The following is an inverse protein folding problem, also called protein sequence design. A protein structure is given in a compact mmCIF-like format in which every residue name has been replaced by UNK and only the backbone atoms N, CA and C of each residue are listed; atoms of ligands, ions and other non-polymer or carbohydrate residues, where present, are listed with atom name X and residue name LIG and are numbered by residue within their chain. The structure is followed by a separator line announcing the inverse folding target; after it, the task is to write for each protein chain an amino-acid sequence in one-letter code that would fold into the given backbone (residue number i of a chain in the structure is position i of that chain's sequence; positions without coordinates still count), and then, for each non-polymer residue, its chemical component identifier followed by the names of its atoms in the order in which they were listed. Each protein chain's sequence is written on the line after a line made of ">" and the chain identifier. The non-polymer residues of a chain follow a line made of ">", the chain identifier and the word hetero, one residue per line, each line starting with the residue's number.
data_IF_609256172321
#
_entry.id   IF_609256172321
#
_cell.length_a   1.000
_cell.length_b   1.000
_cell.length_c   1.000
_cell.angle_alpha   90.00
_cell.angle_beta   90.00
_cell.angle_gamma   90.00
#
_symmetry.space_group_name_H-M   'P 1'
#
loop_
_entity.id
_entity.type
_entity.pdbx_description
1 polymer ?
#
# COMPACT_ATOMS: atom_id res chain seq x y z
N UNK A 1 18.76 -5.08 84.47
CA UNK A 1 18.90 -6.05 83.41
C UNK A 1 17.21 -5.60 82.67
N UNK A 2 17.12 -4.99 81.52
CA UNK A 2 16.67 -5.33 80.05
C UNK A 2 15.21 -5.30 80.45
N UNK A 3 14.03 -4.55 79.57
CA UNK A 3 14.59 -4.61 78.05
C UNK A 3 12.94 -3.60 77.68
N UNK A 4 13.51 -2.64 76.64
CA UNK A 4 12.32 -1.77 76.23
C UNK A 4 11.94 -2.59 75.08
N UNK A 5 10.53 -2.25 74.84
CA UNK A 5 9.57 -2.54 73.69
C UNK A 5 9.58 -1.19 72.76
N UNK A 6 9.93 -0.88 71.65
CA UNK A 6 9.27 -0.24 70.60
C UNK A 6 8.33 -0.73 69.81
N UNK A 7 7.61 0.03 69.48
CA UNK A 7 6.73 -0.28 68.49
C UNK A 7 6.93 -0.05 66.95
N UNK A 8 7.55 -0.31 66.02
CA UNK A 8 7.67 0.86 64.54
C UNK A 8 6.55 -0.19 63.74
N UNK A 9 5.85 0.84 63.71
CA UNK A 9 4.69 0.65 62.24
C UNK A 9 5.26 1.05 60.76
N UNK A 10 5.72 0.03 60.47
CA UNK A 10 6.07 -0.05 58.87
C UNK A 10 4.90 -0.02 58.06
N UNK A 11 4.55 1.29 57.06
CA UNK A 11 4.03 1.34 56.17
C UNK A 11 5.04 0.93 54.85
N UNK A 12 4.23 -0.11 54.71
CA UNK A 12 4.58 -0.46 53.33
C UNK A 12 3.50 0.57 51.62
N UNK A 13 4.22 1.28 51.83
CA UNK A 13 3.79 1.70 50.66
C UNK A 13 4.01 1.13 49.22
N UNK A 14 3.19 -0.09 48.75
CA UNK A 14 2.76 -0.40 47.49
C UNK A 14 2.52 0.68 46.62
N UNK A 15 3.95 0.98 45.95
CA UNK A 15 3.41 1.99 44.47
C UNK A 15 3.26 0.88 43.53
N UNK A 16 2.16 1.63 42.90
CA UNK A 16 1.19 0.69 41.81
C UNK A 16 2.31 0.99 40.77
N UNK A 17 2.76 0.48 40.15
CA UNK A 17 3.80 0.14 38.73
C UNK A 17 2.61 0.52 37.77
N UNK A 18 2.77 2.06 37.51
CA UNK A 18 1.92 2.20 36.42
C UNK A 18 2.17 1.38 35.22
N UNK A 19 1.56 0.39 34.90
CA UNK A 19 1.21 -0.11 33.24
C UNK A 19 1.04 0.89 32.54
N UNK A 20 1.59 2.12 32.17
CA UNK A 20 1.53 2.46 31.00
C UNK A 20 0.19 1.67 30.03
N UNK A 21 -0.93 1.19 30.05
CA UNK A 21 -1.56 0.53 29.11
C UNK A 21 -1.54 1.13 27.45
N UNK A 22 -1.39 0.41 27.12
CA UNK A 22 -1.47 1.12 25.25
C UNK A 22 -3.01 1.65 25.15
N UNK A 23 -3.36 3.17 25.10
CA UNK A 23 -4.49 3.68 24.82
C UNK A 23 -4.86 3.78 23.55
N UNK A 24 -5.68 3.34 23.36
CA UNK A 24 -6.35 3.72 21.50
C UNK A 24 -7.22 4.87 21.98
N UNK A 25 -6.93 5.50 21.01
CA UNK A 25 -7.75 7.15 20.91
C UNK A 25 -9.13 6.55 19.01
N UNK A 26 -10.12 7.23 19.43
CA UNK A 26 -10.92 6.70 18.24
C UNK A 26 -11.49 8.45 17.82
N UNK A 27 -11.24 8.88 16.62
CA UNK A 27 -12.07 10.29 16.09
C UNK A 27 -12.76 10.16 14.72
N UNK A 28 -13.81 10.91 14.80
CA UNK A 28 -14.51 10.57 13.68
C UNK A 28 -13.59 11.19 12.39
N UNK A 29 -13.84 10.54 10.93
CA UNK A 29 -12.63 10.81 10.16
C UNK A 29 -13.56 11.49 9.41
N UNK A 30 -14.44 12.26 9.16
CA UNK A 30 -14.98 13.17 8.24
C UNK A 30 -14.21 14.30 8.32
N UNK A 31 -14.23 14.92 9.95
CA UNK A 31 -13.71 15.75 9.94
C UNK A 31 -12.26 16.00 9.56
N UNK A 32 -11.41 15.05 10.12
CA UNK A 32 -9.95 14.72 9.14
C UNK A 32 -9.79 14.69 7.79
N UNK A 33 -10.23 14.02 7.15
CA UNK A 33 -10.63 13.81 5.44
C UNK A 33 -11.05 15.37 5.27
N UNK A 34 -11.64 16.52 5.63
CA UNK A 34 -12.22 17.11 5.46
C UNK A 34 -10.98 18.51 6.00
N UNK A 35 -10.59 18.28 6.56
CA UNK A 35 -9.33 19.41 7.47
C UNK A 35 -7.96 19.09 6.41
N UNK A 36 -7.84 17.41 6.19
CA UNK A 36 -6.36 16.99 5.39
C UNK A 36 -6.51 17.84 4.15
N UNK A 37 -7.74 17.91 3.59
CA UNK A 37 -8.02 18.31 1.87
C UNK A 37 -7.87 19.58 2.13
N UNK A 38 -8.60 20.59 3.23
CA UNK A 38 -8.32 21.94 3.20
C UNK A 38 -6.77 22.57 3.16
N UNK A 39 -5.93 21.25 4.01
CA UNK A 39 -4.74 22.01 4.36
C UNK A 39 -3.68 22.09 3.07
N UNK A 40 -3.93 20.44 2.48
CA UNK A 40 -3.45 19.65 1.35
C UNK A 40 -3.26 19.86 0.26
N UNK A 41 -4.82 20.12 -0.48
CA UNK A 41 -5.14 20.34 -1.76
C UNK A 41 -4.75 21.53 -2.46
N UNK A 42 -4.18 21.61 -3.87
CA UNK A 42 -3.59 23.33 -4.32
C UNK A 42 -4.75 22.76 -5.32
N UNK A 43 -5.58 22.24 -5.54
CA UNK A 43 -6.67 23.28 -6.26
C UNK A 43 -7.82 23.10 -5.75
N UNK A 44 -7.75 23.33 -4.25
CA UNK A 44 -9.17 23.80 -3.57
C UNK A 44 -9.22 25.03 -3.87
N UNK A 45 -10.43 26.02 -3.26
CA UNK A 45 -11.55 27.27 -3.23
C UNK A 45 -10.16 28.19 -2.79
N UNK A 46 -9.26 27.68 -2.19
CA UNK A 46 -8.15 28.62 -1.60
C UNK A 46 -6.54 28.60 -2.17
N UNK A 47 -6.59 27.76 -3.34
CA UNK A 47 -5.42 27.66 -4.41
C UNK A 47 -5.38 29.33 -4.61
N UNK A 48 -3.61 29.18 -4.97
CA UNK A 48 -3.09 30.00 -5.76
C UNK A 48 -2.72 29.59 -6.97
N UNK A 49 -2.95 30.49 -8.07
CA UNK A 49 -2.31 29.75 -9.16
C UNK A 49 -0.67 29.67 -9.33
N UNK A 50 -1.06 28.34 -9.56
CA UNK A 50 0.94 27.66 -9.66
C UNK A 50 0.91 26.76 -11.41
N UNK A 51 2.46 26.77 -11.01
CA UNK A 51 2.65 25.57 -12.11
C UNK A 51 3.30 24.72 -11.10
N UNK A 52 3.52 23.31 -11.71
CA UNK A 52 3.77 22.16 -10.81
C UNK A 52 4.10 21.02 -12.22
N UNK A 53 5.61 20.86 -11.41
CA UNK A 53 6.03 19.24 -12.67
C UNK A 53 6.50 17.89 -12.06
N UNK A 54 5.65 17.09 -11.98
CA UNK A 54 6.58 16.09 -11.04
C UNK A 54 6.83 15.16 -11.98
N UNK A 55 7.86 14.32 -11.59
CA UNK A 55 8.70 13.13 -12.59
C UNK A 55 8.72 11.89 -11.57
N UNK A 56 7.71 10.97 -12.98
CA UNK A 56 7.93 9.63 -12.06
C UNK A 56 8.77 8.73 -12.50
N UNK A 57 9.62 7.68 -11.79
CA UNK A 57 10.47 7.19 -12.29
C UNK A 57 10.51 5.86 -11.08
N UNK A 58 11.10 4.71 -11.64
CA UNK A 58 12.07 3.68 -10.53
C UNK A 58 12.97 3.91 -9.71
N UNK A 59 13.40 4.76 -8.88
CA UNK A 59 14.79 4.84 -8.24
C UNK A 59 15.68 3.90 -8.26
N UNK A 60 14.98 2.38 -7.66
CA UNK A 60 16.14 1.58 -7.61
C UNK A 60 16.25 0.59 -8.67
N UNK A 61 15.56 0.58 -10.10
CA UNK A 61 16.01 -0.11 -11.33
C UNK A 61 15.56 0.90 -12.40
N UNK A 62 16.82 2.18 -12.83
CA UNK A 62 17.15 3.00 -13.60
C UNK A 62 16.36 2.82 -15.38
N UNK A 63 16.76 1.02 -15.71
CA UNK A 63 15.94 0.67 -16.42
C UNK A 63 14.51 0.63 -16.70
N UNK A 64 13.62 0.48 -15.53
CA UNK A 64 12.71 0.33 -15.49
C UNK A 64 11.51 0.85 -16.77
N UNK A 65 10.48 0.28 -17.20
CA UNK A 65 9.39 1.03 -18.06
C UNK A 65 8.92 2.20 -17.61
N UNK A 66 8.69 1.97 -15.79
CA UNK A 66 8.01 3.30 -15.30
C UNK A 66 8.39 4.22 -15.16
N UNK A 67 8.54 5.14 -16.48
CA UNK A 67 9.34 6.78 -16.54
C UNK A 67 8.06 7.85 -17.25
N UNK A 68 7.73 8.89 -16.41
CA UNK A 68 6.72 9.41 -16.80
C UNK A 68 6.77 11.03 -15.88
N UNK A 69 6.41 11.71 -16.84
CA UNK A 69 6.01 13.20 -16.34
C UNK A 69 4.45 13.90 -16.32
N UNK A 70 4.58 14.52 -15.53
CA UNK A 70 3.26 15.01 -14.98
C UNK A 70 3.30 16.26 -14.59
N UNK A 71 2.82 17.67 -15.40
CA UNK A 71 2.86 19.12 -15.89
C UNK A 71 1.70 19.61 -15.26
N UNK A 72 1.45 20.62 -15.00
CA UNK A 72 -0.02 21.44 -14.93
C UNK A 72 0.47 22.96 -14.46
N UNK A 73 -0.46 23.96 -15.43
CA UNK A 73 -0.44 24.87 -15.17
C UNK A 73 -1.95 25.23 -14.76
N UNK A 74 -2.13 25.90 -12.95
CA UNK A 74 -3.23 26.13 -12.86
C UNK A 74 -3.45 27.35 -12.03
N UNK A 75 -4.52 28.27 -13.08
CA UNK A 75 -5.37 29.64 -12.75
C UNK A 75 -6.15 29.57 -11.79
N UNK A 76 -7.25 28.06 -11.84
CA UNK A 76 -8.69 28.62 -11.50
C UNK A 76 -9.45 27.13 -11.70
N UNK A 77 -10.14 26.26 -11.16
CA UNK A 77 -11.14 25.52 -11.21
C UNK A 77 -11.83 25.18 -12.61
N UNK A 78 -11.81 26.72 -13.36
CA UNK A 78 -12.12 26.49 -14.72
C UNK A 78 -11.24 27.13 -15.90
N UNK A 79 -10.13 27.12 -15.29
CA UNK A 79 -8.71 27.39 -16.13
C UNK A 79 -7.44 26.74 -15.41
N UNK A 80 -7.25 25.74 -16.21
CA UNK A 80 -5.92 24.96 -16.21
C UNK A 80 -5.51 23.94 -17.36
N UNK A 81 -4.21 23.64 -17.63
CA UNK A 81 -3.47 23.18 -18.55
C UNK A 81 -2.69 21.33 -17.90
N UNK A 82 -2.97 20.76 -18.21
CA UNK A 82 -2.51 19.14 -18.02
C UNK A 82 -1.75 18.74 -18.94
N UNK A 83 -0.40 18.06 -18.76
CA UNK A 83 0.55 17.72 -19.58
C UNK A 83 1.05 16.23 -18.75
N UNK A 84 0.42 15.07 -19.69
CA UNK A 84 1.12 13.98 -18.87
C UNK A 84 1.51 13.42 -20.32
N UNK A 85 2.95 12.27 -19.76
CA UNK A 85 4.07 11.80 -21.31
C UNK A 85 4.87 10.36 -20.15
N UNK A 86 4.78 9.60 -20.91
CA UNK A 86 5.36 8.76 -20.41
C UNK A 86 7.00 8.06 -21.38
N UNK A 87 7.46 7.43 -21.28
CA UNK A 87 8.20 6.76 -22.06
C UNK A 87 8.12 6.03 -23.28
N UNK A 88 6.91 4.93 -23.19
CA UNK A 88 6.75 4.53 -23.77
C UNK A 88 5.39 5.14 -25.32
N UNK A 89 5.41 6.31 -25.33
CA UNK A 89 4.38 7.25 -26.01
C UNK A 89 3.53 7.49 -26.22
N UNK A 90 3.07 7.65 -24.74
CA UNK A 90 2.05 8.14 -24.17
C UNK A 90 1.96 9.87 -24.03
N UNK A 91 1.07 10.48 -24.59
CA UNK A 91 1.10 11.61 -24.13
C UNK A 91 -0.62 12.37 -24.10
N UNK A 92 -1.00 12.67 -22.83
CA UNK A 92 -2.41 13.21 -23.06
C UNK A 92 -2.12 14.52 -22.61
N UNK A 93 -2.64 15.94 -23.45
CA UNK A 93 -3.14 17.39 -23.18
C UNK A 93 -4.43 17.47 -22.48
N UNK A 94 -4.73 18.01 -21.66
CA UNK A 94 -6.16 18.83 -21.12
C UNK A 94 -6.06 20.09 -20.88
N UNK A 95 -6.94 20.49 -21.54
CA UNK A 95 -7.03 22.13 -21.66
C UNK A 95 -8.57 22.54 -21.23
N UNK A 96 -8.36 23.14 -19.73
CA UNK A 96 -9.72 23.70 -19.37
C UNK A 96 -9.54 25.24 -19.75
N UNK A 97 -10.86 25.58 -20.43
CA UNK A 97 -10.48 27.32 -20.63
C UNK A 97 -12.12 27.34 -20.27
N UNK A 98 -12.27 28.82 -19.56
CA UNK A 98 -13.42 29.09 -19.66
C UNK A 98 -14.81 28.24 -18.54
N UNK A 99 -14.42 27.17 -18.60
CA UNK A 99 -14.53 25.79 -17.72
C UNK A 99 -15.07 24.73 -19.10
N UNK A 100 -14.73 24.83 -20.21
CA UNK A 100 -15.01 24.20 -20.90
C UNK A 100 -13.65 23.15 -21.12
N UNK A 101 -13.39 21.75 -21.03
CA UNK A 101 -12.88 20.86 -21.27
C UNK A 101 -12.40 20.61 -22.52
N UNK A 102 -11.23 20.53 -23.08
CA UNK A 102 -10.33 20.08 -24.37
C UNK A 102 -9.58 19.11 -23.74
N UNK A 103 -9.21 18.18 -24.39
CA UNK A 103 -8.64 17.02 -24.71
C UNK A 103 -7.67 16.87 -25.77
N UNK A 104 -6.73 16.20 -26.36
CA UNK A 104 -5.83 15.69 -26.92
C UNK A 104 -5.01 14.36 -26.56
N UNK A 105 -5.05 13.18 -27.20
CA UNK A 105 -4.15 11.79 -26.80
C UNK A 105 -3.65 11.06 -27.62
N UNK A 106 -2.53 11.28 -27.22
CA UNK A 106 -1.49 10.21 -28.43
C UNK A 106 -0.70 9.02 -27.39
N UNK A 107 -0.94 7.72 -27.94
CA UNK A 107 -0.87 6.67 -27.56
C UNK A 107 -1.98 5.67 -27.39
N UNK A 108 -1.97 4.99 -27.28
CA UNK A 108 -2.72 3.26 -27.24
C UNK A 108 -3.05 3.24 -25.70
N UNK A 109 -2.59 3.46 -24.79
CA UNK A 109 -3.15 3.36 -23.84
C UNK A 109 -2.40 4.27 -22.80
N UNK A 110 -3.26 4.70 -21.03
CA UNK A 110 -2.82 5.47 -20.20
C UNK A 110 -2.52 4.69 -19.09
N UNK A 111 -1.48 4.00 -18.47
CA UNK A 111 -0.83 3.40 -17.56
C UNK A 111 -1.72 3.64 -16.11
N UNK A 112 -2.08 3.18 -15.88
CA UNK A 112 -2.56 2.84 -14.67
C UNK A 112 -1.43 3.32 -13.88
N UNK A 113 -0.59 2.85 -13.09
CA UNK A 113 0.56 3.03 -12.51
C UNK A 113 0.97 4.72 -12.38
N UNK A 114 0.46 5.26 -13.89
CA UNK A 114 0.87 6.85 -13.81
C UNK A 114 -0.33 7.66 -13.63
N UNK A 115 -1.31 7.00 -13.99
CA UNK A 115 -2.77 7.79 -13.58
C UNK A 115 -2.99 7.80 -12.55
N UNK A 116 -2.20 6.64 -11.38
CA UNK A 116 -2.16 6.52 -9.97
C UNK A 116 -1.76 7.90 -9.34
N UNK A 117 -0.53 8.67 -9.95
CA UNK A 117 0.09 9.85 -9.18
C UNK A 117 -0.53 11.16 -9.78
N UNK A 118 -1.33 10.73 -11.14
CA UNK A 118 -2.48 12.04 -11.80
C UNK A 118 -3.49 12.12 -10.58
N UNK A 119 -3.84 10.98 -9.77
CA UNK A 119 -4.78 11.03 -8.80
C UNK A 119 -4.17 11.66 -7.81
N UNK A 120 -3.00 10.86 -7.19
CA UNK A 120 -2.66 11.31 -6.02
C UNK A 120 -2.27 12.92 -5.96
N UNK A 121 -2.18 13.57 -7.36
CA UNK A 121 -1.47 15.17 -7.04
C UNK A 121 -2.89 15.96 -6.80
N UNK A 122 -3.86 15.48 -7.23
CA UNK A 122 -5.03 16.86 -8.13
C UNK A 122 -6.59 15.83 -7.10
N UNK A 123 -6.71 14.60 -6.64
CA UNK A 123 -7.93 13.92 -5.87
C UNK A 123 -7.18 12.83 -4.92
N UNK A 124 -6.16 12.96 -4.05
CA UNK A 124 -5.49 12.40 -2.95
C UNK A 124 -6.26 11.20 -2.15
N UNK A 125 -7.31 11.82 -2.32
CA UNK A 125 -8.60 10.78 -1.38
C UNK A 125 -9.69 10.68 -2.37
N UNK A 126 -9.75 9.69 -3.73
CA UNK A 126 -10.97 9.43 -4.28
C UNK A 126 -12.32 8.87 -3.27
N UNK A 127 -13.17 9.29 -3.42
CA UNK A 127 -14.16 9.09 -2.69
C UNK A 127 -14.23 10.08 -1.64
N UNK A 128 -13.81 11.08 -1.67
CA UNK A 128 -13.31 11.87 0.50
C UNK A 128 -14.90 12.11 0.73
N UNK A 129 -15.91 12.07 -0.15
CA UNK A 129 -17.51 11.85 0.45
C UNK A 129 -17.84 10.91 0.89
N UNK A 130 -17.70 10.18 0.22
CA UNK A 130 -18.15 8.11 0.83
C UNK A 130 -17.52 8.21 1.93
N UNK A 131 -16.06 8.40 2.00
CA UNK A 131 -15.56 8.45 3.38
C UNK A 131 -15.89 8.77 4.28
N UNK A 132 -16.27 10.27 3.96
CA UNK A 132 -17.06 11.17 5.40
C UNK A 132 -18.42 10.89 5.79
N UNK A 133 -19.04 9.89 5.02
CA UNK A 133 -20.31 9.23 5.21
C UNK A 133 -20.20 7.97 5.60
N UNK A 134 -19.05 7.37 5.34
CA UNK A 134 -19.44 6.55 6.12
C UNK A 134 -19.48 6.11 7.36
N UNK A 135 -19.02 6.94 8.44
CA UNK A 135 -19.12 6.66 10.03
C UNK A 135 -17.89 5.76 10.30
N UNK A 136 -17.03 5.65 9.57
CA UNK A 136 -15.98 4.94 9.85
C UNK A 136 -14.88 6.05 11.00
N UNK A 137 -14.32 5.54 12.18
CA UNK A 137 -13.34 6.10 12.67
C UNK A 137 -11.94 5.97 13.03
N UNK A 138 -11.04 6.66 12.78
CA UNK A 138 -9.93 7.17 13.08
C UNK A 138 -8.99 6.20 13.91
N UNK A 139 -8.56 5.39 14.17
CA UNK A 139 -8.24 5.00 15.03
C UNK A 139 -6.50 5.30 15.41
N UNK A 140 -5.98 5.78 16.95
CA UNK A 140 -4.76 6.30 16.99
C UNK A 140 -4.28 5.23 18.13
N UNK A 141 -3.11 4.54 18.05
CA UNK A 141 -2.51 3.78 18.91
C UNK A 141 -1.41 4.49 20.03
N UNK A 142 -1.47 4.87 21.05
CA UNK A 142 -0.68 5.89 22.09
C UNK A 142 0.27 4.41 22.96
N UNK A 143 1.26 4.18 22.38
CA UNK A 143 2.75 2.81 23.46
C UNK A 143 3.06 3.46 24.35
N UNK A 144 3.00 2.90 25.53
CA UNK A 144 3.79 3.09 26.77
C UNK A 144 4.54 4.41 26.93
N UNK A 145 5.63 4.75 26.28
CA UNK A 145 6.67 5.47 26.02
C UNK A 145 5.77 6.69 25.46
N UNK A 146 4.49 6.84 25.13
CA UNK A 146 3.86 8.26 24.75
C UNK A 146 4.25 8.67 23.28
N UNK A 147 4.73 7.39 22.73
CA UNK A 147 4.65 7.60 21.28
C UNK A 147 3.81 7.35 20.56
N UNK A 148 3.06 8.16 19.48
CA UNK A 148 1.58 7.56 18.62
C UNK A 148 2.18 7.34 17.14
N UNK A 149 0.88 6.15 17.12
CA UNK A 149 0.52 6.01 15.60
C UNK A 149 0.09 6.99 14.86
N UNK A 150 0.42 6.98 13.43
CA UNK A 150 -0.36 7.13 12.65
C UNK A 150 -1.67 6.82 12.89
N UNK A 151 -3.17 8.11 12.50
CA UNK A 151 -4.28 7.85 12.77
C UNK A 151 -4.71 7.33 11.24
N UNK A 152 -5.34 5.96 11.53
CA UNK A 152 -6.11 5.16 10.38
C UNK A 152 -7.38 4.51 10.68
N UNK A 153 -7.60 4.64 9.00
CA UNK A 153 -9.25 4.40 9.76
C UNK A 153 -8.93 3.31 8.23
N UNK A 154 -9.69 1.79 8.00
CA UNK A 154 -10.03 0.69 7.06
C UNK A 154 -11.23 0.21 6.73
N UNK A 155 -11.38 0.37 5.26
CA UNK A 155 -12.61 -0.37 4.68
C UNK A 155 -12.05 -1.50 4.58
N UNK A 156 -13.23 -2.52 4.73
CA UNK A 156 -13.06 -3.75 4.02
C UNK A 156 -14.53 -3.63 2.66
N UNK A 157 -13.86 -4.25 1.84
CA UNK A 157 -14.90 -4.41 1.02
C UNK A 157 -14.17 -6.00 0.20
N UNK A 158 -15.12 -6.69 -0.80
CA UNK A 158 -15.04 -7.93 -1.74
C UNK A 158 -14.59 -7.94 -3.31
N UNK A 159 -13.65 -8.56 -3.38
CA UNK A 159 -13.30 -8.64 -4.98
C UNK A 159 -13.53 -10.03 -5.33
N UNK A 160 -14.10 -10.29 -6.46
CA UNK A 160 -14.16 -11.04 -7.17
C UNK A 160 -16.04 -11.53 -6.67
N UNK A 161 -16.41 -12.84 -7.64
CA UNK A 161 -17.88 -12.91 -7.09
C UNK A 161 -17.97 -14.51 -6.57
N UNK A 162 -19.40 -14.53 -5.85
CA UNK A 162 -19.23 -16.04 -5.47
C UNK A 162 -18.19 -16.86 -4.73
N UNK A 163 -18.10 -18.02 -5.10
CA UNK A 163 -16.89 -18.98 -4.24
C UNK A 163 -15.18 -18.08 -4.63
N UNK A 164 -15.22 -17.20 -5.18
CA UNK A 164 -13.71 -16.68 -5.60
C UNK A 164 -14.09 -15.10 -4.93
N UNK A 165 -14.75 -14.54 -4.36
CA UNK A 165 -14.83 -13.32 -3.77
C UNK A 165 -14.19 -13.29 -2.27
N UNK A 166 -13.07 -12.67 -2.65
CA UNK A 166 -12.22 -12.09 -1.10
C UNK A 166 -12.44 -11.09 -0.56
N UNK A 167 -11.06 -10.88 0.81
CA UNK A 167 -11.35 -9.94 1.40
C UNK A 167 -10.32 -8.77 0.56
N UNK A 168 -11.04 -7.75 0.41
CA UNK A 168 -9.71 -6.37 0.03
C UNK A 168 -10.16 -5.26 1.06
N UNK A 169 -8.86 -4.64 0.98
CA UNK A 169 -9.29 -3.17 1.90
C UNK A 169 -8.79 -1.65 1.14
N UNK A 170 -9.24 -1.02 1.88
CA UNK A 170 -9.18 0.64 1.46
C UNK A 170 -8.78 0.78 2.95
N UNK A 171 -7.13 1.57 3.31
CA UNK A 171 -6.64 2.42 4.31
C UNK A 171 -6.47 3.77 4.21
N UNK A 172 -6.78 4.49 5.01
CA UNK A 172 -7.08 6.43 5.38
C UNK A 172 -5.82 6.17 6.34
N UNK A 173 -4.47 6.81 6.18
CA UNK A 173 -3.25 7.25 7.40
C UNK A 173 -3.69 8.76 7.21
N UNK A 174 -3.04 9.83 8.35
CA UNK A 174 -3.10 10.87 8.95
C UNK A 174 -1.66 11.03 9.60
N UNK A 175 -0.62 11.13 9.46
CA UNK A 175 0.56 11.81 10.53
C UNK A 175 -0.17 13.09 11.39
N UNK A 176 0.85 12.70 12.22
CA UNK A 176 0.71 13.53 13.87
C UNK A 176 0.61 15.47 13.52
N UNK A 177 0.50 15.80 12.44
CA UNK A 177 0.27 16.58 11.80
C UNK A 177 -1.31 17.07 10.84
N UNK A 178 -1.90 15.92 11.15
CA UNK A 178 -3.21 15.76 10.16
C UNK A 178 -3.01 16.41 8.87
N UNK A 179 -1.63 15.56 8.28
CA UNK A 179 -1.58 15.58 6.72
C UNK A 179 -1.78 14.03 6.10
N UNK A 180 -2.27 14.30 5.04
CA UNK A 180 -2.79 12.87 4.70
C UNK A 180 -1.30 12.05 4.23
N UNK A 181 -1.16 10.94 4.93
CA UNK A 181 0.70 9.93 4.97
C UNK A 181 0.37 8.99 4.01
N UNK A 182 -1.16 8.43 3.87
CA UNK A 182 -1.12 6.99 3.32
C UNK A 182 -2.53 7.15 2.97
N UNK A 183 -2.61 6.64 1.60
CA UNK A 183 -4.15 6.54 0.91
C UNK A 183 -4.18 4.83 0.50
N UNK A 184 -4.76 3.84 0.68
CA UNK A 184 -4.47 2.72 0.14
C UNK A 184 -6.04 2.26 -0.45
N UNK A 185 -6.77 1.95 -1.66
CA UNK A 185 -7.79 1.01 -2.13
C UNK A 185 -7.34 0.22 -3.04
N UNK A 186 -8.02 -1.57 -3.98
CA UNK A 186 -8.07 -2.11 -5.06
C UNK A 186 -7.64 -1.27 -6.21
N UNK A 187 -7.79 0.01 -6.39
CA UNK A 187 -7.50 0.63 -7.80
C UNK A 187 -6.66 2.06 -7.43
N UNK A 188 -6.43 2.28 -6.02
CA UNK A 188 -4.68 3.13 -6.08
C UNK A 188 -4.28 3.03 -4.45
N UNK A 189 -3.05 3.43 -4.81
CA UNK A 189 -2.22 3.39 -3.33
C UNK A 189 -1.32 4.43 -3.58
N UNK A 190 -1.49 5.18 -2.42
CA UNK A 190 -0.15 6.36 -2.53
C UNK A 190 0.16 6.81 -0.82
N UNK A 191 1.65 7.02 -1.26
CA UNK A 191 1.76 7.66 0.30
C UNK A 191 2.68 9.10 -0.17
N UNK A 192 2.74 9.99 0.83
CA UNK A 192 2.74 11.26 0.64
C UNK A 192 3.87 11.76 1.42
N UNK A 193 4.92 11.77 1.10
CA UNK A 193 6.13 12.47 1.96
C UNK A 193 7.03 14.21 1.78
N UNK A 194 7.17 14.55 2.36
CA UNK A 194 8.00 16.26 1.97
C UNK A 194 7.31 16.96 1.86
N UNK A 195 6.32 17.40 3.00
CA UNK A 195 5.33 17.91 2.90
C UNK A 195 5.79 19.54 2.97
N UNK A 196 6.04 20.60 2.12
CA UNK A 196 6.30 22.04 1.86
C UNK A 196 5.15 22.86 1.89
N UNK A 197 5.27 24.11 2.29
CA UNK A 197 4.49 25.16 2.25
C UNK A 197 4.33 25.48 0.89
N UNK A 198 3.13 25.99 0.85
CA UNK A 198 3.15 26.35 -0.95
C UNK A 198 1.80 27.52 -0.62
N UNK A 199 2.21 29.17 -0.23
CA UNK A 199 1.25 29.86 0.32
C UNK A 199 0.48 28.91 1.62
N UNK A 200 -1.02 29.42 1.65
CA UNK A 200 -1.50 28.56 2.82
C UNK A 200 -1.41 27.17 2.87
N UNK A 201 -1.10 26.22 2.14
CA UNK A 201 -1.16 24.87 1.99
C UNK A 201 0.26 24.52 1.87
N UNK A 202 -0.30 22.73 2.61
CA UNK A 202 1.27 22.07 2.32
C UNK A 202 1.22 20.84 1.27
N UNK A 203 1.99 21.33 0.72
CA UNK A 203 1.63 20.09 -0.46
C UNK A 203 2.98 18.91 -0.29
N UNK A 204 2.70 17.32 -0.51
CA UNK A 204 3.44 16.38 -0.68
C UNK A 204 5.05 16.86 -1.64
N UNK A 205 6.02 17.19 -1.67
CA UNK A 205 6.82 16.44 -2.66
C UNK A 205 7.90 15.42 -3.18
N UNK A 206 7.05 14.42 -2.72
CA UNK A 206 7.00 12.99 -2.93
C UNK A 206 6.34 12.19 -2.42
N UNK A 207 5.50 11.64 -3.84
CA UNK A 207 4.68 10.57 -3.90
C UNK A 207 5.52 8.92 -3.61
N UNK A 208 5.03 7.92 -3.32
CA UNK A 208 5.06 6.58 -3.17
C UNK A 208 4.40 6.08 -3.57
N UNK A 209 4.51 4.85 -4.40
CA UNK A 209 3.66 3.88 -5.07
C UNK A 209 4.43 2.60 -5.08
N UNK A 210 4.08 1.22 -4.43
CA UNK A 210 4.65 0.09 -4.51
C UNK A 210 3.78 -1.06 -5.03
N UNK A 211 3.28 -1.16 -6.40
CA UNK A 211 1.85 -1.32 -7.11
C UNK A 211 2.36 -3.02 -6.85
N UNK A 212 3.93 -3.47 -7.06
CA UNK A 212 4.09 -5.14 -6.74
C UNK A 212 5.05 -5.16 -5.40
N UNK A 213 5.32 -6.03 -5.32
CA UNK A 213 6.64 -6.91 -4.28
C UNK A 213 7.98 -6.35 -5.40
N UNK A 214 8.94 -5.43 -4.82
CA UNK A 214 10.03 -5.56 -5.50
C UNK A 214 9.96 -4.34 -6.42
N UNK A 215 9.24 -3.75 -6.60
CA UNK A 215 8.44 -2.71 -7.74
C UNK A 215 8.61 -1.06 -7.01
N UNK A 216 9.00 -0.13 -7.05
CA UNK A 216 8.96 1.53 -6.09
C UNK A 216 8.55 2.37 -7.38
N UNK A 217 7.98 3.05 -6.86
CA UNK A 217 7.66 4.23 -8.26
C UNK A 217 7.65 5.19 -7.27
N UNK A 218 8.40 6.22 -7.38
CA UNK A 218 8.72 7.58 -6.92
C UNK A 218 8.32 8.85 -7.74
N UNK A 219 7.02 9.33 -7.65
CA UNK A 219 6.58 11.05 -8.28
C UNK A 219 7.21 11.78 -7.45
N UNK A 220 8.47 12.68 -7.96
CA UNK A 220 9.26 13.38 -7.33
C UNK A 220 8.60 15.17 -7.94
N UNK A 221 8.18 16.02 -7.27
CA UNK A 221 7.80 17.20 -7.57
C UNK A 221 8.94 17.99 -7.80
N UNK A 222 9.40 18.12 -8.87
CA UNK A 222 10.71 19.09 -9.09
C UNK A 222 10.30 20.25 -9.43
N UNK A 223 9.38 20.78 -10.08
CA UNK A 223 9.26 21.95 -9.74
C UNK A 223 7.51 22.39 -9.05
N UNK A 224 7.28 23.39 -8.35
CA UNK A 224 6.20 24.06 -7.77
C UNK A 224 6.62 25.19 -7.65
N UNK A 225 5.53 26.64 -8.29
CA UNK A 225 6.09 27.52 -8.35
C UNK A 225 4.65 28.55 -8.83
N UNK A 226 4.55 29.87 -8.55
CA UNK A 226 3.70 30.66 -8.58
C UNK A 226 3.76 31.35 -9.81
N UNK A 227 2.55 30.77 -10.57
CA UNK A 227 2.48 31.16 -12.17
C UNK A 227 2.68 32.53 -12.41
N UNK A 228 2.53 33.50 -11.57
CA UNK A 228 2.79 34.72 -11.91
C UNK A 228 4.01 34.77 -12.37
N UNK A 229 5.07 33.80 -12.55
CA UNK A 229 6.36 33.85 -13.01
C UNK A 229 6.27 33.44 -14.19
N UNK A 230 5.48 33.03 -15.12
CA UNK A 230 5.55 32.38 -16.66
C UNK A 230 4.79 33.72 -17.02
N UNK A 231 5.68 33.74 -18.16
CA UNK A 231 5.39 34.61 -19.70
C UNK A 231 4.67 33.29 -20.55
N UNK A 232 3.85 34.42 -21.40
CA UNK A 232 2.35 33.92 -22.27
C UNK A 232 2.00 33.22 -21.44
N UNK A 233 1.08 33.21 -20.34
CA UNK A 233 -0.25 32.48 -19.97
C UNK A 233 -1.22 32.64 -20.79
N UNK A 234 -1.54 33.34 -21.43
CA UNK A 234 -2.65 33.01 -22.62
C UNK A 234 -2.29 31.92 -23.39
N UNK A 235 -1.49 31.64 -24.41
CA UNK A 235 -1.13 30.78 -25.15
C UNK A 235 -1.57 29.56 -24.34
N UNK A 236 -1.38 29.15 -23.39
CA UNK A 236 -1.31 27.92 -22.67
C UNK A 236 -2.44 27.25 -22.69
N UNK A 237 -3.69 27.88 -22.08
CA UNK A 237 -5.26 27.79 -22.03
C UNK A 237 -5.87 28.19 -23.69
N UNK A 238 -5.09 27.95 -24.96
CA UNK A 238 -6.07 27.68 -25.76
C UNK A 238 -6.61 26.27 -25.98
N UNK A 239 -8.01 26.44 -26.28
CA UNK A 239 -8.89 25.13 -26.37
C UNK A 239 -8.36 24.11 -27.63
N UNK A 240 -8.21 22.80 -27.28
CA UNK A 240 -7.61 22.19 -28.23
C UNK A 240 -8.56 21.68 -29.35
N UNK A 241 -8.30 21.10 -30.59
CA UNK A 241 -9.31 20.82 -31.38
C UNK A 241 -9.86 19.10 -31.05
N UNK A 242 -10.97 19.18 -31.32
CA UNK A 242 -11.78 17.56 -31.13
C UNK A 242 -11.21 16.50 -31.17
N UNK A 243 -11.01 15.26 -30.03
CA UNK A 243 -9.72 14.18 -30.13
C UNK A 243 -11.26 13.05 -29.68
N UNK A 244 -11.68 12.39 -31.19
CA UNK A 244 -12.19 11.28 -30.73
C UNK A 244 -11.55 10.16 -30.28
N UNK A 245 -10.17 10.40 -29.87
CA UNK A 245 -9.72 9.45 -29.35
C UNK A 245 -9.49 9.13 -27.82
N UNK A 246 -10.16 9.89 -26.88
CA UNK A 246 -9.62 10.69 -25.40
C UNK A 246 -9.52 9.37 -24.88
N UNK A 247 -8.71 9.45 -23.97
CA UNK A 247 -8.07 8.15 -22.75
C UNK A 247 -9.53 8.28 -21.66
N UNK A 248 -10.56 7.32 -21.83
CA UNK A 248 -11.25 7.31 -21.00
C UNK A 248 -11.12 5.90 -20.51
N UNK A 249 -10.89 5.95 -19.27
CA UNK A 249 -10.25 4.74 -18.14
C UNK A 249 -11.78 4.66 -17.31
N UNK A 250 -12.58 3.64 -17.13
CA UNK A 250 -13.66 3.12 -16.22
C UNK A 250 -13.29 2.28 -15.36
N UNK A 251 -13.65 2.40 -13.80
CA UNK A 251 -13.67 1.45 -13.05
C UNK A 251 -14.95 0.60 -13.16
N UNK A 252 -14.55 -0.95 -13.36
CA UNK A 252 -15.74 -1.49 -13.45
C UNK A 252 -16.08 -2.34 -11.75
N UNK A 253 -17.35 -2.93 -11.70
CA UNK A 253 -17.00 -3.85 -10.91
C UNK A 253 -16.31 -5.39 -11.04
N UNK A 254 -15.97 -6.14 -10.20
CA UNK A 254 -15.65 -7.54 -10.33
C UNK A 254 -17.03 -8.40 -11.10
N UNK A 255 -17.83 -8.05 -10.86
CA UNK A 255 -18.88 -9.37 -12.23
C UNK A 255 -18.59 -8.33 -13.22
N UNK A 256 -18.55 -7.20 -13.80
CA UNK A 256 -18.27 -6.83 -14.71
C UNK A 256 -17.22 -7.33 -15.32
N UNK A 257 -16.17 -7.38 -14.42
CA UNK A 257 -14.65 -7.92 -14.97
C UNK A 257 -14.48 -9.16 -15.52
N UNK A 258 -15.10 -9.94 -14.73
CA UNK A 258 -15.39 -11.64 -14.97
C UNK A 258 -16.57 -12.05 -16.02
N UNK A 259 -17.45 -10.60 -16.22
CA UNK A 259 -17.96 -11.00 -17.71
C UNK A 259 -17.51 -10.16 -19.22
N UNK A 260 -16.27 -9.66 -19.12
CA UNK A 260 -15.54 -9.03 -19.77
C UNK A 260 -14.26 -9.51 -20.07
N UNK A 261 -13.94 -10.52 -19.36
CA UNK A 261 -13.12 -11.87 -19.58
C UNK A 261 -13.44 -13.04 -19.71
N UNK A 262 -15.04 -13.98 -19.93
CA UNK A 262 -15.34 -14.69 -20.14
C UNK A 262 -15.11 -15.58 -21.20
N UNK A 263 -14.62 -16.75 -21.15
CA UNK A 263 -14.19 -17.49 -22.70
C UNK A 263 -12.32 -17.63 -22.38
N UNK A 264 -11.61 -16.70 -21.56
CA UNK A 264 -10.08 -16.99 -21.39
C UNK A 264 -9.94 -18.19 -20.13
N UNK A 265 -9.10 -19.42 -20.50
CA UNK A 265 -8.16 -20.41 -20.40
C UNK A 265 -8.57 -19.96 -18.49
N UNK A 266 -9.41 -21.40 -17.97
CA UNK A 266 -8.58 -21.30 -16.31
C UNK A 266 -7.64 -20.89 -16.05
N UNK A 267 -7.16 -20.55 -14.87
CA UNK A 267 -5.77 -20.29 -14.34
C UNK A 267 -5.35 -21.87 -13.86
N UNK A 268 -4.03 -22.15 -14.35
CA UNK A 268 -3.50 -22.94 -13.99
C UNK A 268 -2.11 -22.98 -12.87
N UNK A 269 -2.56 -23.62 -11.53
CA UNK A 269 -2.34 -23.47 -10.34
C UNK A 269 -0.99 -24.33 -9.90
N UNK A 270 0.20 -23.57 -10.01
CA UNK A 270 1.44 -24.60 -10.01
C UNK A 270 1.76 -25.25 -8.45
N UNK A 271 2.35 -26.27 -8.63
CA UNK A 271 2.43 -26.80 -6.69
C UNK A 271 3.32 -25.53 -6.00
N UNK A 272 2.98 -25.34 -4.53
CA UNK A 272 3.49 -24.45 -4.14
C UNK A 272 4.55 -25.07 -2.64
N UNK A 273 5.65 -24.61 -2.67
CA UNK A 273 6.72 -24.75 -1.46
C UNK A 273 6.00 -25.08 -0.34
N UNK A 274 5.04 -24.03 0.47
CA UNK A 274 5.14 -23.89 1.33
C UNK A 274 3.28 -22.97 1.87
N UNK A 275 2.56 -23.27 2.81
CA UNK A 275 0.87 -22.34 2.23
C UNK A 275 0.16 -23.13 2.25
N UNK A 276 -1.08 -22.52 2.03
CA UNK A 276 -2.41 -22.65 1.74
C UNK A 276 -2.19 -23.41 0.66
N UNK A 277 -3.21 -24.85 0.30
CA UNK A 277 -2.98 -25.33 -1.17
C UNK A 277 -4.23 -25.56 -1.59
N UNK A 278 -5.47 -24.39 -0.72
CA UNK A 278 -6.85 -23.85 -1.56
C UNK A 278 -6.76 -22.48 -0.21
N UNK A 279 -7.90 -21.60 -1.59
CA UNK A 279 -8.12 -20.44 -0.92
C UNK A 279 -8.22 -19.90 -2.30
N UNK A 280 -8.28 -18.14 -1.72
CA UNK A 280 -8.49 -17.14 -2.77
C UNK A 280 -6.94 -16.28 -3.20
N UNK A 281 -7.18 -15.87 -4.40
CA UNK A 281 -6.48 -14.68 -5.06
C UNK A 281 -7.10 -13.77 -5.49
N UNK A 282 -6.82 -12.24 -5.10
CA UNK A 282 -7.58 -11.35 -6.14
C UNK A 282 -6.10 -10.51 -6.42
N UNK A 283 -6.65 -9.91 -7.79
CA UNK A 283 -5.96 -9.07 -8.70
C UNK A 283 -6.75 -7.69 -9.25
N UNK A 284 -5.63 -6.98 -8.91
CA UNK A 284 -6.45 -5.46 -9.77
C UNK A 284 -5.78 -5.72 -10.96
N UNK A 285 -6.67 -5.31 -12.23
CA UNK A 285 -6.09 -5.58 -14.16
C UNK A 285 -6.76 -4.45 -14.62
N UNK A 286 -5.71 -4.05 -15.43
CA UNK A 286 -6.52 -2.76 -16.25
C UNK A 286 -6.30 -2.97 -17.36
N UNK A 287 -6.94 -2.95 -18.87
CA UNK A 287 -7.34 -3.60 -19.79
C UNK A 287 -7.28 -2.27 -20.66
N UNK A 288 -6.87 -1.97 -22.12
CA UNK A 288 -6.44 -1.30 -22.70
C UNK A 288 -8.19 -0.88 -23.75
N UNK A 289 -8.44 -0.29 -24.86
CA UNK A 289 -9.81 -0.58 -25.44
C UNK A 289 -9.76 -1.22 -26.33
N UNK A 290 -8.80 -2.16 -26.56
CA UNK A 290 -8.91 -3.38 -27.32
C UNK A 290 -9.02 -4.43 -26.58
N UNK A 291 -9.15 -4.31 -25.44
CA UNK A 291 -9.15 -5.67 -24.68
C UNK A 291 -7.91 -6.47 -24.01
N UNK A 292 -6.67 -5.99 -24.43
CA UNK A 292 -5.23 -6.56 -24.14
C UNK A 292 -5.30 -6.12 -22.27
N UNK A 293 -4.95 -7.20 -21.65
CA UNK A 293 -4.21 -6.55 -20.08
C UNK A 293 -3.01 -6.00 -20.44
N UNK A 294 -2.77 -4.87 -19.76
CA UNK A 294 -1.59 -3.92 -20.07
C UNK A 294 -1.23 -4.47 -18.47
N UNK A 295 -1.84 -4.12 -17.33
CA UNK A 295 -1.48 -4.05 -16.07
C UNK A 295 -1.99 -5.79 -14.94
N UNK A 296 -1.58 -6.01 -14.08
CA UNK A 296 -2.16 -6.99 -13.15
C UNK A 296 -1.29 -7.03 -12.02
N UNK A 297 -2.06 -6.56 -11.17
CA UNK A 297 -1.58 -6.15 -9.61
C UNK A 297 -2.14 -6.96 -8.94
N UNK A 298 -1.87 -7.96 -7.86
CA UNK A 298 -1.57 -9.20 -6.84
C UNK A 298 -2.55 -7.94 -5.35
N UNK A 299 -3.40 -7.94 -5.66
CA UNK A 299 -4.05 -7.16 -4.15
C UNK A 299 -3.89 -8.28 -3.00
N UNK A 300 -4.70 -9.60 -2.94
CA UNK A 300 -4.48 -10.10 -1.71
C UNK A 300 -4.72 -11.90 -1.87
N UNK A 301 -3.76 -12.57 -1.03
CA UNK A 301 -3.73 -14.10 -1.63
C UNK A 301 -3.45 -14.81 -0.38
N UNK A 302 -4.52 -16.55 -0.25
CA UNK A 302 -4.40 -17.07 0.78
C UNK A 302 -3.11 -18.01 0.33
N UNK A 303 -2.51 -17.89 -0.47
CA UNK A 303 -0.56 -17.80 -0.86
C UNK A 303 -0.32 -17.01 -2.01
N UNK A 304 0.35 -16.02 -1.28
CA UNK A 304 1.29 -15.30 -2.00
C UNK A 304 2.34 -16.04 -3.12
N UNK A 305 2.53 -16.98 -3.39
CA UNK A 305 3.38 -17.92 -3.69
C UNK A 305 2.93 -18.36 -5.22
N UNK A 306 1.68 -17.98 -5.29
CA UNK A 306 0.49 -18.23 -6.53
C UNK A 306 0.30 -16.90 -7.35
N UNK A 307 1.05 -15.58 -6.72
CA UNK A 307 0.93 -14.08 -7.26
C UNK A 307 1.36 -13.74 -8.43
N UNK A 308 2.38 -14.49 -8.90
CA UNK A 308 3.38 -14.19 -9.92
C UNK A 308 2.83 -15.16 -11.13
N UNK A 309 2.26 -16.72 -10.46
CA UNK A 309 1.98 -17.83 -11.70
C UNK A 309 0.81 -17.41 -12.50
N UNK A 310 -0.58 -16.68 -11.69
CA UNK A 310 -1.79 -16.16 -11.93
C UNK A 310 -1.16 -14.56 -13.02
N UNK A 311 -0.82 -13.74 -12.18
CA UNK A 311 -0.68 -12.54 -12.96
C UNK A 311 0.15 -12.87 -14.36
N UNK A 312 0.91 -13.76 -14.37
CA UNK A 312 1.30 -13.86 -15.47
C UNK A 312 0.80 -14.37 -16.96
N UNK A 313 -0.39 -15.68 -16.34
CA UNK A 313 -1.66 -15.78 -17.05
C UNK A 313 -2.61 -14.68 -17.52
N UNK A 314 -2.87 -14.58 -16.55
CA UNK A 314 -3.57 -13.05 -16.77
C UNK A 314 -3.46 -12.21 -17.57
N UNK A 315 -2.25 -11.87 -17.77
CA UNK A 315 -1.50 -10.92 -18.63
C UNK A 315 -1.68 -11.12 -20.08
N UNK A 316 -2.20 -12.32 -19.95
CA UNK A 316 -2.22 -13.45 -21.29
C UNK A 316 -3.51 -13.07 -22.23
N UNK A 317 -4.60 -13.12 -21.24
CA UNK A 317 -6.10 -12.72 -21.08
C UNK A 317 -6.66 -11.74 -22.63
N UNK A 318 -7.69 -12.26 -22.93
CA UNK A 318 -8.19 -11.39 -23.67
C UNK A 318 -9.53 -11.13 -23.35
N UNK A 319 -9.67 -9.87 -22.70
CA UNK A 319 -11.16 -9.18 -23.08
C UNK A 319 -11.89 -9.08 -23.60
N UNK A 320 -13.19 -8.93 -23.74
CA UNK A 320 -14.29 -8.39 -24.82
C UNK A 320 -13.82 -6.56 -24.32
N UNK A 321 -13.81 -5.87 -25.68
CA UNK A 321 -13.58 -4.21 -25.28
C UNK A 321 -14.98 -4.20 -24.83
N UNK A 322 -14.43 -3.21 -23.99
CA UNK A 322 -15.75 -2.14 -23.26
C UNK A 322 -16.04 -0.82 -23.76
N UNK A 323 -17.46 -0.46 -23.98
CA UNK A 323 -17.61 0.19 -23.98
C UNK A 323 -18.16 1.65 -23.36
N UNK A 324 -18.21 2.85 -23.69
CA UNK A 324 -18.82 4.17 -22.42
C UNK A 324 -20.39 3.89 -23.58
N UNK A 325 -20.90 4.81 -22.43
CA UNK A 325 -22.59 5.55 -22.86
C UNK A 325 -22.66 5.59 -24.33
N UNK A 326 -21.67 6.21 -24.89
CA UNK A 326 -21.76 6.66 -26.47
C UNK A 326 -21.74 5.89 -27.01
N UNK A 327 -21.08 4.85 -26.86
CA UNK A 327 -20.52 3.28 -27.81
C UNK A 327 -18.97 3.47 -28.22
N UNK A 328 -18.21 4.32 -27.55
CA UNK A 328 -16.70 4.83 -27.88
C UNK A 328 -16.17 3.52 -26.89
N UNK A 329 -14.84 3.18 -27.34
CA UNK A 329 -13.99 2.26 -26.77
C UNK A 329 -13.55 2.81 -25.36
N UNK A 330 -13.45 2.41 -24.58
CA UNK A 330 -13.01 2.98 -23.47
C UNK A 330 -11.74 1.33 -22.89
N UNK A 331 -10.67 2.04 -22.65
CA UNK A 331 -10.12 1.49 -21.05
C UNK A 331 -10.78 0.97 -19.84
N UNK A 332 -10.62 -0.43 -19.04
CA UNK A 332 -11.05 -0.52 -18.21
C UNK A 332 -10.15 -0.80 -17.18
N UNK A 333 -10.67 -0.57 -15.91
CA UNK A 333 -9.83 -1.08 -14.99
C UNK A 333 -10.74 -1.62 -13.66
N UNK A 334 -10.25 -2.82 -12.73
CA UNK A 334 -11.15 -3.68 -12.16
C UNK A 334 -10.65 -5.09 -11.34
N UNK A 335 -11.21 -5.47 -10.15
CA UNK A 335 -10.22 -6.45 -9.47
C UNK A 335 -11.43 -7.89 -10.09
N UNK A 336 -10.78 -8.82 -10.50
CA UNK A 336 -11.14 -9.95 -10.47
C UNK A 336 -10.45 -10.96 -9.22
N UNK A 337 -11.61 -12.22 -8.81
CA UNK A 337 -11.34 -12.64 -8.10
C UNK A 337 -11.16 -14.14 -8.80
N UNK A 338 -9.94 -14.76 -7.69
CA UNK A 338 -9.96 -16.33 -8.22
C UNK A 338 -10.13 -17.17 -6.90
N UNK A 339 -10.97 -18.57 -7.51
CA UNK A 339 -10.82 -20.08 -6.75
C UNK A 339 -9.04 -20.40 -7.00
N UNK A 340 -7.96 -20.76 -5.94
CA UNK A 340 -7.46 -21.76 -6.39
C UNK A 340 -7.32 -23.58 -5.25
N UNK A 341 -7.10 -24.15 -5.81
CA UNK A 341 -6.49 -25.55 -5.75
C UNK A 341 -5.40 -25.72 -6.04
N UNK A 342 -4.33 -26.75 -5.22
CA UNK A 342 -2.76 -26.90 -5.65
C UNK A 342 -2.66 -28.29 -4.57
N UNK A 343 -1.12 -28.46 -4.38
CA UNK A 343 -0.45 -28.99 -3.74
C UNK A 343 0.72 -28.65 -3.62
N UNK A 344 1.05 -29.33 -2.52
CA UNK A 344 2.60 -29.29 -1.81
C UNK A 344 3.55 -29.62 -2.89
N UNK A 345 4.60 -29.16 -3.41
CA UNK A 345 5.09 -29.68 -4.15
C UNK A 345 7.10 -28.55 -3.99
N UNK A 346 7.94 -30.02 -3.84
CA UNK A 346 9.54 -29.00 -3.06
C UNK A 346 8.95 -28.96 -1.88
N UNK A 347 8.84 -29.50 -0.53
CA UNK A 347 8.39 -28.98 0.40
C UNK A 347 9.82 -28.22 1.08
N UNK A 348 9.19 -26.35 1.67
CA UNK A 348 10.54 -26.26 2.34
C UNK A 348 11.02 -26.99 3.68
N UNK A 349 12.72 -27.18 3.59
CA UNK A 349 12.46 -28.16 4.78
C UNK A 349 11.84 -27.18 6.34
N UNK A 350 11.33 -27.97 7.04
CA UNK A 350 11.13 -27.38 9.07
C UNK A 350 11.86 -27.99 9.50
N UNK A 351 12.76 -26.96 10.08
CA UNK A 351 14.00 -26.72 11.32
C UNK A 351 13.33 -26.63 12.33
N UNK A 352 13.55 -27.89 13.39
CA UNK A 352 13.58 -27.72 14.95
C UNK A 352 14.27 -26.78 15.36
N UNK A 353 14.17 -26.01 16.67
CA UNK A 353 14.39 -25.20 17.26
C UNK A 353 15.86 -25.30 17.67
N UNK A 354 16.64 -26.60 17.98
CA UNK A 354 17.73 -26.68 17.46
C UNK A 354 18.86 -26.69 16.63
N UNK A 355 18.18 -27.11 15.65
CA UNK A 355 18.91 -26.76 13.60
C UNK A 355 18.53 -25.63 13.81
N UNK A 356 17.72 -24.56 13.80
CA UNK A 356 17.43 -23.22 13.68
C UNK A 356 18.40 -22.43 14.42
N UNK A 357 18.49 -22.91 15.84
CA UNK A 357 20.16 -22.37 16.62
C UNK A 357 21.21 -23.09 16.21
N UNK A 358 21.24 -24.10 15.89
CA UNK A 358 22.75 -24.23 14.87
C UNK A 358 23.12 -23.56 14.05
N UNK A 359 22.27 -22.97 13.16
CA UNK A 359 22.67 -22.25 12.19
C UNK A 359 22.74 -20.40 12.65
N UNK A 360 22.00 -20.20 13.41
CA UNK A 360 22.15 -18.78 13.95
C UNK A 360 23.87 -18.51 14.09
N UNK A 361 24.15 -17.81 13.54
CA UNK A 361 25.29 -16.91 13.78
C UNK A 361 25.88 -16.51 14.55
N UNK A 362 25.01 -15.26 15.22
CA UNK A 362 24.36 -14.59 16.42
C UNK A 362 23.33 -14.84 16.91
N UNK A 363 23.23 -15.22 18.42
CA UNK A 363 21.90 -15.11 18.98
C UNK A 363 22.41 -14.27 20.19
N UNK A 364 20.97 -13.53 20.64
CA UNK A 364 20.65 -12.39 21.52
C UNK A 364 19.26 -13.05 22.00
N UNK A 365 19.12 -13.44 23.08
CA UNK A 365 18.13 -13.76 23.97
C UNK A 365 17.38 -12.72 24.11
N UNK A 366 15.82 -12.95 24.32
CA UNK A 366 15.17 -11.88 24.49
C UNK A 366 15.11 -11.13 25.90
N UNK A 367 15.00 -9.82 26.02
CA UNK A 367 14.48 -9.18 27.49
C UNK A 367 13.00 -9.42 27.77
N UNK A 368 12.42 -10.60 28.40
CA UNK A 368 11.43 -10.57 29.05
C UNK A 368 10.56 -9.27 29.54
N UNK A 369 9.39 -8.82 29.50
CA UNK A 369 8.79 -7.98 30.26
C UNK A 369 8.68 -8.04 31.72
N UNK A 370 9.30 -8.08 32.85
CA UNK A 370 9.24 -8.50 33.96
C UNK A 370 7.81 -9.02 34.66
N UNK A 371 6.53 -8.33 34.10
CA UNK A 371 5.37 -8.48 34.00
C UNK A 371 3.91 -8.44 33.13
N UNK A 372 3.20 -9.75 33.42
CA UNK A 372 1.95 -9.91 32.32
C UNK A 372 3.09 -11.13 31.81
N UNK A 373 3.43 -11.59 31.50
CA UNK A 373 3.99 -12.89 30.98
C UNK A 373 4.31 -13.76 32.21
N UNK A 374 4.07 -15.30 31.90
CA UNK A 374 4.02 -16.18 32.97
C UNK A 374 5.69 -17.46 33.14
N UNK A 375 6.04 -17.21 33.96
CA UNK A 375 7.45 -17.95 34.54
C UNK A 375 7.06 -18.98 34.15
N UNK A 376 7.82 -19.70 33.08
CA UNK A 376 8.21 -20.88 33.11
C UNK A 376 7.28 -21.09 31.56
N UNK A 377 6.70 -20.17 31.02
CA UNK A 377 5.85 -20.08 29.66
C UNK A 377 6.84 -20.49 28.34
N UNK A 378 6.40 -21.40 27.95
CA UNK A 378 7.06 -21.70 26.54
C UNK A 378 6.45 -21.03 25.09
N UNK A 379 7.02 -19.72 24.54
CA UNK A 379 6.38 -19.53 23.43
C UNK A 379 7.16 -20.34 22.09
N UNK A 380 6.35 -20.28 21.26
CA UNK A 380 7.01 -20.83 20.22
C UNK A 380 6.86 -19.75 18.71
N UNK A 381 7.59 -19.70 17.98
CA UNK A 381 8.19 -18.77 16.86
C UNK A 381 8.21 -19.38 15.78
N UNK A 382 7.60 -19.01 14.85
CA UNK A 382 7.78 -19.27 13.69
C UNK A 382 9.16 -18.31 13.03
N UNK A 383 9.69 -18.88 11.88
CA UNK A 383 10.80 -18.28 11.78
C UNK A 383 10.85 -18.74 10.07
N UNK A 384 11.51 -17.76 9.12
CA UNK A 384 11.50 -18.10 8.03
C UNK A 384 12.82 -17.80 7.57
N UNK A 385 13.92 -18.18 6.58
CA UNK A 385 15.10 -17.44 6.72
C UNK A 385 15.87 -18.07 5.20
N UNK A 386 15.88 -17.18 4.42
CA UNK A 386 16.24 -17.13 2.86
C UNK A 386 17.80 -18.06 2.48
N UNK A 387 18.11 -18.13 1.34
CA UNK A 387 19.21 -18.54 1.02
C UNK A 387 20.32 -17.76 1.23
N UNK A 388 20.39 -16.47 1.67
CA UNK A 388 21.28 -15.57 2.10
C UNK A 388 21.50 -15.90 3.46
N UNK A 389 20.75 -16.75 4.28
CA UNK A 389 20.46 -16.84 5.71
C UNK A 389 20.14 -15.80 6.80
N UNK A 390 19.22 -15.04 5.42
CA UNK A 390 18.58 -13.27 6.03
C UNK A 390 17.31 -13.61 6.66
N UNK A 391 16.84 -13.45 7.67
CA UNK A 391 15.61 -13.59 8.19
C UNK A 391 14.25 -13.03 7.46
N UNK A 392 13.76 -13.82 6.29
CA UNK A 392 12.59 -13.51 6.02
C UNK A 392 11.11 -13.30 6.31
N UNK A 393 10.98 -13.52 7.37
CA UNK A 393 10.11 -13.60 7.84
C UNK A 393 9.77 -14.53 9.30
N UNK A 394 8.44 -14.01 10.12
CA UNK A 394 8.20 -14.08 11.59
C UNK A 394 6.96 -14.50 12.11
N UNK A 395 6.27 -15.48 12.29
CA UNK A 395 4.81 -16.00 12.55
C UNK A 395 4.63 -16.46 14.08
N UNK A 396 3.82 -15.45 14.66
CA UNK A 396 3.48 -15.20 16.35
C UNK A 396 2.22 -16.43 15.78
N UNK A 397 2.07 -17.72 16.50
CA UNK A 397 0.72 -18.07 16.66
C UNK A 397 0.45 -18.47 17.89
N UNK A 398 -0.68 -17.63 18.79
CA UNK A 398 -1.43 -17.23 20.09
C UNK A 398 -0.35 -16.92 20.92
N UNK A 399 0.82 -15.76 20.58
CA UNK A 399 2.07 -15.21 21.53
C UNK A 399 1.18 -14.10 22.16
N UNK A 400 1.51 -14.09 23.14
CA UNK A 400 1.30 -12.39 23.75
C UNK A 400 1.74 -11.27 23.31
N UNK A 401 1.04 -10.40 23.46
CA UNK A 401 1.77 -9.00 22.58
C UNK A 401 2.20 -9.17 22.74
N UNK A 402 2.48 -8.68 24.44
CA UNK A 402 4.21 -8.23 25.20
C UNK A 402 5.80 -9.19 24.85
N UNK A 403 5.12 -10.74 24.57
CA UNK A 403 6.20 -11.41 24.44
C UNK A 403 6.56 -11.16 22.83
N UNK A 404 5.63 -10.83 21.97
CA UNK A 404 5.86 -10.33 20.78
C UNK A 404 6.91 -9.16 20.57
N UNK A 405 7.03 -8.48 21.21
CA UNK A 405 7.60 -7.39 21.53
C UNK A 405 8.90 -7.56 21.69
N UNK A 406 8.90 -8.66 23.08
CA UNK A 406 10.72 -8.76 23.68
C UNK A 406 11.04 -9.63 22.03
N UNK A 407 10.59 -10.57 21.53
CA UNK A 407 10.87 -11.45 20.34
C UNK A 407 11.28 -10.24 19.27
N UNK A 408 10.31 -9.59 19.10
CA UNK A 408 10.68 -8.48 17.82
C UNK A 408 11.88 -7.74 17.99
N UNK A 409 12.84 -7.16 19.38
CA UNK A 409 13.35 -6.50 19.77
C UNK A 409 14.71 -7.02 19.56
N UNK A 410 15.08 -8.47 19.44
CA UNK A 410 16.35 -9.12 19.06
C UNK A 410 16.90 -9.64 18.13
N UNK A 411 15.59 -9.74 17.00
CA UNK A 411 15.80 -10.23 16.01
C UNK A 411 16.54 -9.06 15.23
N UNK A 412 16.89 -8.01 14.90
CA UNK A 412 17.63 -7.16 14.11
C UNK A 412 18.73 -7.81 14.46
N UNK A 413 19.42 -8.27 15.78
CA UNK A 413 20.46 -8.95 15.86
C UNK A 413 21.05 -10.11 15.54
N UNK A 414 20.04 -11.24 15.17
CA UNK A 414 20.07 -12.27 14.65
C UNK A 414 20.35 -12.78 12.98
N UNK A 415 21.62 -13.80 12.98
CA UNK A 415 21.93 -13.62 11.97
C UNK A 415 22.32 -15.37 11.60
N UNK A 416 21.60 -15.67 10.39
CA UNK A 416 21.85 -17.02 10.36
C UNK A 416 23.68 -17.86 8.97
N UNK A 417 23.37 -18.52 9.13
CA UNK A 417 24.06 -18.94 7.99
C UNK A 417 22.92 -20.18 7.11
N UNK A 418 23.04 -20.05 6.00
CA UNK A 418 22.56 -20.22 5.29
C UNK A 418 22.46 -22.28 5.51
N UNK A 419 21.12 -22.45 5.13
CA UNK A 419 20.46 -24.02 5.08
C UNK A 419 21.47 -24.75 4.04
N UNK A 420 22.32 -25.43 3.87
CA UNK A 420 23.31 -26.02 2.76
C UNK A 420 22.37 -27.55 2.37
N UNK A 421 21.66 -27.76 1.49
CA UNK A 421 20.66 -29.17 1.11
C UNK A 421 21.25 -29.17 -0.24
N UNK A 422 22.34 -30.54 -0.96
CA UNK A 422 22.42 -31.03 -2.05
C UNK A 422 23.79 -29.76 -2.66
N UNK A 423 24.34 -29.24 -1.66
CA UNK A 423 25.38 -28.60 -2.15
C UNK A 423 24.76 -26.87 -2.06
N UNK A 424 23.32 -26.50 -1.82
CA UNK A 424 23.14 -25.42 -2.57
C UNK A 424 22.00 -24.58 -1.31
N UNK A 425 22.11 -23.58 -1.50
CA UNK A 425 21.46 -22.93 -0.41
C UNK A 425 19.93 -23.19 -0.18
N UNK A 426 19.42 -23.01 0.36
CA UNK A 426 17.69 -23.81 0.40
C UNK A 426 17.35 -22.46 1.54
N UNK A 427 16.17 -21.86 1.03
CA UNK A 427 15.16 -21.04 2.30
C UNK A 427 14.68 -22.56 3.44
N UNK A 428 13.96 -22.02 4.18
CA UNK A 428 13.46 -22.79 5.47
C UNK A 428 12.81 -22.19 6.36
N UNK A 429 11.71 -22.46 6.71
CA UNK A 429 10.94 -22.81 7.58
C UNK A 429 11.01 -23.09 8.90
N UNK A 430 11.43 -22.59 10.54
CA UNK A 430 11.82 -23.49 11.72
C UNK A 430 10.92 -23.01 12.59
N UNK A 431 10.95 -23.54 14.05
CA UNK A 431 10.64 -23.39 15.30
C UNK A 431 11.70 -23.15 16.42
N UNK A 432 11.40 -21.49 16.83
CA UNK A 432 12.18 -21.48 17.69
C UNK A 432 11.05 -21.39 18.86
N UNK A 433 12.00 -22.16 20.17
CA UNK A 433 11.17 -21.58 21.62
C UNK A 433 12.08 -21.30 22.41
N UNK A 434 11.18 -19.86 22.82
CA UNK A 434 10.99 -19.63 24.23
C UNK A 434 11.00 -19.81 25.51
N UNK A 435 11.68 -19.65 26.97
CA UNK A 435 11.05 -20.11 27.84
C UNK A 435 10.99 -18.73 28.54
N UNK A 436 10.21 -18.36 29.43
CA UNK A 436 9.91 -16.69 29.83
C UNK A 436 10.85 -17.58 30.87
N UNK A 437 11.38 -16.92 31.51
CA UNK A 437 12.30 -17.26 32.73
C UNK A 437 11.62 -16.76 34.02
#
# INVERSE_FOLDING_TARGET
>A
MKNLALAGILLLIASPSAYTQIKRTSIPMGDEVTKALNKTLLTGSDARPFHMRIVVSEPDNPQSPYQGTIEEWWMSPDQWRREVTDKEGLKQTIVVAEGKKTEKDEGDYFPLWLREFVIAAFEPIPDAAGWTASGIQLEQITLPNGNKSDACARAQSKIGTGDRATDAFSNICFDGKGMLKFYGSPRYAMEFHDYRGFGKKQFPMQFVNDPEPGTRLVGAVTTLEDESKIKNVADLFTPLGADDNRFESVAVSSAAMEQLSAGNPEITWPPVQSGNVHGRLAMYVSVDRDGVVREAWPLNSDNAGLDDPARDQVRHWKFKSAVDKSGNRVQVDGGLGFSFETKIGNPLPELSDAEVRSLAINLVEPKWPSSGLQSGEVIEVRVSVDEQGKLAGIGFTKVPIAAQGAVLNVWHEWKFRPLIQDGKPQYFHGVLRFVIP
#
